data_IF_158929401072
#
_entry.id   IF_158929401072
#
_cell.length_a   1.000
_cell.length_b   1.000
_cell.length_c   1.000
_cell.angle_alpha   90.00
_cell.angle_beta   90.00
_cell.angle_gamma   90.00
#
_symmetry.space_group_name_H-M   'P 1'
#
loop_
_entity.id
_entity.type
_entity.pdbx_description
1 polymer ?
#
# COMPACT_ATOMS: atom_id res chain seq x y z
N UNK A 1 -11.49 -2.26 -34.56
CA UNK A 1 -11.74 -2.96 -33.37
C UNK A 1 -12.96 -3.27 -32.78
N UNK A 2 -14.05 -4.54 -32.85
CA UNK A 2 -14.93 -4.52 -32.48
C UNK A 2 -14.58 -4.91 -30.85
N UNK A 3 -15.72 -4.15 -30.15
CA UNK A 3 -15.77 -4.44 -28.73
C UNK A 3 -15.94 -5.88 -28.20
N UNK A 4 -15.32 -6.48 -26.92
CA UNK A 4 -15.86 -7.50 -26.90
C UNK A 4 -16.99 -8.28 -26.59
N UNK A 5 -17.84 -9.08 -26.71
CA UNK A 5 -19.03 -9.35 -26.24
C UNK A 5 -19.06 -8.58 -24.60
N UNK A 6 -20.44 -8.45 -24.42
CA UNK A 6 -21.22 -7.88 -23.34
C UNK A 6 -20.96 -8.75 -21.96
N UNK A 7 -20.58 -10.31 -22.22
CA UNK A 7 -20.55 -10.89 -21.40
C UNK A 7 -19.32 -11.22 -20.76
N UNK A 8 -17.69 -10.79 -21.85
CA UNK A 8 -16.55 -10.74 -21.24
C UNK A 8 -16.15 -9.96 -20.57
N UNK A 9 -16.82 -8.66 -20.52
CA UNK A 9 -16.69 -7.69 -19.94
C UNK A 9 -17.19 -7.32 -19.19
N UNK A 10 -18.36 -7.87 -18.42
CA UNK A 10 -18.43 -8.12 -16.71
C UNK A 10 -17.85 -9.18 -15.96
N UNK A 11 -17.20 -9.62 -16.63
CA UNK A 11 -16.19 -11.00 -16.35
C UNK A 11 -14.83 -10.16 -16.09
N UNK A 12 -14.36 -9.18 -17.07
CA UNK A 12 -13.09 -8.72 -16.70
C UNK A 12 -13.63 -7.72 -15.77
N UNK A 13 -14.51 -6.88 -15.64
CA UNK A 13 -15.07 -6.26 -14.41
C UNK A 13 -15.03 -6.82 -13.44
N UNK A 14 -15.57 -7.84 -13.10
CA UNK A 14 -15.75 -8.87 -11.79
C UNK A 14 -14.05 -9.09 -11.31
N UNK A 15 -13.34 -9.68 -12.52
CA UNK A 15 -11.55 -10.38 -12.20
C UNK A 15 -11.21 -8.77 -11.28
N UNK A 16 -11.41 -7.28 -12.22
CA UNK A 16 -10.07 -6.21 -11.74
C UNK A 16 -11.19 -5.82 -10.50
N UNK A 17 -12.40 -5.85 -9.96
CA UNK A 17 -12.95 -5.79 -8.67
C UNK A 17 -12.20 -6.41 -7.45
N UNK A 18 -12.39 -7.64 -7.72
CA UNK A 18 -11.88 -8.99 -6.77
C UNK A 18 -10.22 -8.66 -6.62
N UNK A 19 -9.23 -8.07 -7.43
CA UNK A 19 -8.18 -7.41 -7.61
C UNK A 19 -8.33 -6.46 -7.21
N UNK A 20 -9.01 -5.44 -7.05
CA UNK A 20 -8.64 -4.39 -6.34
C UNK A 20 -9.09 -4.59 -4.88
N UNK A 21 -10.09 -5.42 -4.55
CA UNK A 21 -10.37 -5.67 -3.01
C UNK A 21 -9.28 -6.20 -2.51
N UNK A 22 -8.46 -7.52 -3.23
CA UNK A 22 -7.23 -8.31 -2.85
C UNK A 22 -6.26 -7.33 -2.04
N UNK A 23 -5.45 -6.42 -3.19
CA UNK A 23 -4.82 -5.28 -3.40
C UNK A 23 -5.02 -4.72 -1.53
N UNK A 24 -6.20 -4.10 -1.64
CA UNK A 24 -6.90 -3.26 -0.86
C UNK A 24 -6.58 -3.77 0.45
N UNK A 25 -6.57 -4.89 0.54
CA UNK A 25 -6.68 -5.62 1.88
C UNK A 25 -5.04 -6.29 2.02
N UNK A 26 -4.40 -6.49 1.11
CA UNK A 26 -2.96 -7.05 1.39
C UNK A 26 -2.07 -5.49 1.58
N UNK A 27 -2.70 -4.45 1.16
CA UNK A 27 -2.19 -3.16 1.73
C UNK A 27 -1.81 -3.38 3.09
N UNK A 28 -3.26 -3.57 3.85
CA UNK A 28 -3.30 -3.24 5.25
C UNK A 28 -2.40 -4.21 5.57
N UNK A 29 -2.83 -5.57 5.72
CA UNK A 29 -1.65 -6.61 6.17
C UNK A 29 -0.16 -6.24 6.05
N UNK A 30 0.25 -6.24 5.05
CA UNK A 30 1.37 -6.10 4.91
C UNK A 30 2.23 -4.64 5.60
N UNK A 31 1.33 -3.47 5.98
CA UNK A 31 1.72 -2.55 6.80
C UNK A 31 1.76 -2.81 8.34
N UNK A 32 0.37 -3.58 8.52
CA UNK A 32 0.23 -4.13 10.25
C UNK A 32 1.61 -5.10 10.34
N UNK A 33 1.76 -5.79 9.97
CA UNK A 33 2.87 -6.66 9.70
C UNK A 33 3.83 -6.12 10.17
N UNK A 34 4.29 -5.32 8.63
CA UNK A 34 6.09 -4.88 8.72
C UNK A 34 6.09 -3.67 10.15
N UNK A 35 4.92 -3.12 10.75
CA UNK A 35 4.76 -2.61 11.91
C UNK A 35 5.23 -2.99 13.11
N UNK A 36 4.66 -4.25 13.00
CA UNK A 36 4.59 -5.34 14.36
C UNK A 36 6.05 -6.10 14.34
N UNK A 37 6.58 -6.15 12.95
CA UNK A 37 8.25 -6.80 12.85
C UNK A 37 9.10 -5.36 13.17
N UNK A 38 8.66 -4.28 13.30
CA UNK A 38 9.79 -3.05 13.08
C UNK A 38 10.03 -3.06 15.09
N UNK A 39 8.49 -3.49 15.22
CA UNK A 39 9.08 -3.04 16.56
C UNK A 39 9.93 -4.10 17.73
N UNK A 40 9.29 -5.66 17.14
CA UNK A 40 9.65 -6.65 17.74
C UNK A 40 11.18 -7.00 17.04
N UNK A 41 11.92 -6.23 15.93
CA UNK A 41 13.22 -6.03 15.64
C UNK A 41 13.46 -4.81 16.62
N UNK A 42 13.16 -3.87 16.64
CA UNK A 42 13.75 -2.86 17.86
C UNK A 42 13.97 -3.51 19.13
N UNK A 43 13.17 -4.76 19.86
CA UNK A 43 12.83 -5.52 21.07
C UNK A 43 14.20 -6.24 21.69
N UNK A 44 14.29 -6.75 20.13
CA UNK A 44 15.59 -7.67 19.84
C UNK A 44 16.70 -7.73 20.00
N UNK A 45 17.30 -6.60 19.37
CA UNK A 45 18.19 -5.82 18.36
C UNK A 45 18.67 -4.59 19.40
N UNK A 46 18.15 -4.02 20.42
CA UNK A 46 18.27 -3.02 21.40
C UNK A 46 18.85 -3.58 22.05
N UNK A 47 18.67 -4.90 22.92
CA UNK A 47 19.71 -6.26 24.00
C UNK A 47 20.38 -6.14 23.45
N UNK A 48 21.21 -6.56 22.11
CA UNK A 48 22.26 -7.68 21.43
C UNK A 48 23.16 -6.26 20.74
N UNK A 49 22.65 -5.25 20.45
CA UNK A 49 23.82 -4.78 19.73
C UNK A 49 23.31 -2.71 20.03
N UNK A 50 22.53 -2.65 20.94
CA UNK A 50 22.24 -1.50 21.61
C UNK A 50 21.68 -0.49 20.57
N UNK A 51 20.61 0.85 21.42
CA UNK A 51 19.52 1.58 20.93
C UNK A 51 19.88 2.05 19.68
N UNK A 52 20.90 2.37 19.22
CA UNK A 52 21.13 3.57 17.58
C UNK A 52 21.23 2.30 16.79
N UNK A 53 21.41 1.40 16.75
CA UNK A 53 22.11 -0.01 15.50
C UNK A 53 20.08 -0.57 15.73
N UNK A 54 19.37 -0.79 16.76
CA UNK A 54 17.97 -0.92 16.80
C UNK A 54 17.21 -0.46 15.65
N UNK A 55 17.36 1.29 16.49
CA UNK A 55 16.46 2.46 15.58
C UNK A 55 17.25 2.43 14.21
N UNK A 56 18.06 2.61 14.03
CA UNK A 56 18.65 2.72 12.35
C UNK A 56 17.56 1.06 11.06
N UNK A 57 17.67 0.18 12.38
CA UNK A 57 17.59 -1.68 11.50
C UNK A 57 15.37 -1.51 11.05
N UNK A 58 15.49 -0.57 12.54
CA UNK A 58 13.79 -0.62 11.96
C UNK A 58 13.11 0.57 11.34
N UNK A 59 14.37 1.91 11.20
CA UNK A 59 13.86 2.77 10.82
C UNK A 59 14.39 2.51 8.91
N UNK A 60 14.88 1.17 8.58
CA UNK A 60 15.14 0.73 7.66
C UNK A 60 13.47 0.02 7.40
N UNK A 61 13.38 -0.90 7.83
CA UNK A 61 12.02 -1.56 7.77
C UNK A 61 10.72 -0.79 7.40
N UNK A 62 10.86 0.03 8.31
CA UNK A 62 9.43 1.15 7.54
C UNK A 62 9.72 2.11 6.08
N UNK A 63 10.99 2.31 5.88
CA UNK A 63 11.00 3.04 5.07
C UNK A 63 10.32 1.96 3.82
N UNK A 64 11.36 0.44 3.68
CA UNK A 64 11.18 -0.86 2.60
C UNK A 64 9.50 -0.67 2.72
N UNK A 65 8.66 -0.71 3.61
CA UNK A 65 7.51 -0.90 4.06
C UNK A 65 6.44 -0.31 3.34
N UNK A 66 7.24 1.42 3.57
CA UNK A 66 6.28 2.68 2.65
C UNK A 66 6.55 2.21 1.29
N UNK A 67 7.99 2.05 0.25
CA UNK A 67 7.93 1.10 -1.00
C UNK A 67 7.36 0.29 -1.44
N UNK A 68 6.82 -0.90 -0.28
CA UNK A 68 5.95 -1.95 -0.70
C UNK A 68 4.63 -1.18 -0.89
N UNK A 69 3.82 -0.40 -0.13
CA UNK A 69 2.97 -0.10 0.13
C UNK A 69 2.49 0.92 -0.47
N UNK A 70 3.57 1.72 -1.45
CA UNK A 70 3.53 2.85 -2.67
C UNK A 70 3.08 1.67 -3.87
N UNK A 71 4.00 0.45 -3.98
CA UNK A 71 3.81 -0.01 -5.09
C UNK A 71 1.93 -0.74 -5.08
N UNK A 72 1.86 -1.54 -4.15
CA UNK A 72 0.47 -1.74 -3.99
C UNK A 72 -0.60 -0.75 -4.48
N UNK A 73 -0.57 0.44 -3.88
CA UNK A 73 -1.44 1.48 -3.91
C UNK A 73 -1.64 1.46 -5.80
N UNK A 74 -0.48 1.86 -6.24
CA UNK A 74 -0.29 1.83 -7.90
C UNK A 74 -0.66 0.97 -8.48
N UNK A 75 -0.87 -0.55 -8.22
CA UNK A 75 -1.17 -1.71 -8.38
C UNK A 75 -3.08 -1.32 -8.80
N UNK A 76 -3.26 -0.99 -7.09
CA UNK A 76 -4.50 -0.95 -6.81
C UNK A 76 -5.50 0.24 -7.96
N UNK A 77 -4.45 0.79 -8.03
CA UNK A 77 -5.17 2.12 -8.72
C UNK A 77 -5.31 1.61 -10.08
N UNK A 78 -4.41 1.26 -10.66
CA UNK A 78 -4.27 0.72 -11.98
C UNK A 78 -6.12 -0.43 -12.29
N UNK A 79 -6.13 -0.97 -11.06
CA UNK A 79 -7.17 -1.79 -10.92
C UNK A 79 -8.74 -0.75 -11.16
N UNK A 80 -8.44 0.47 -10.50
CA UNK A 80 -9.44 0.78 -10.46
C UNK A 80 -10.06 2.39 -11.10
N UNK A 81 -8.54 2.11 -12.13
CA UNK A 81 -9.03 2.83 -13.36
C UNK A 81 -9.26 1.80 -14.63
N UNK A 82 -9.35 1.01 -14.78
CA UNK A 82 -9.63 -0.31 -15.79
C UNK A 82 -11.18 -0.17 -15.54
N UNK A 83 -11.52 -0.56 -14.39
CA UNK A 83 -13.24 -0.99 -13.62
C UNK A 83 -13.99 0.37 -13.83
N UNK A 84 -12.97 1.74 -14.02
CA UNK A 84 -13.87 3.18 -14.37
C UNK A 84 -13.93 3.47 -15.97
N UNK A 85 -12.82 2.59 -16.51
CA UNK A 85 -13.03 2.96 -17.84
C UNK A 85 -14.19 1.69 -18.49
N UNK A 86 -14.21 0.19 -18.05
CA UNK A 86 -15.59 -0.20 -17.90
C UNK A 86 -16.84 0.35 -17.85
N UNK A 87 -17.02 0.77 -16.09
CA UNK A 87 -17.93 1.28 -15.94
C UNK A 87 -18.80 3.00 -17.20
N UNK A 88 -17.42 3.83 -17.72
CA UNK A 88 -17.96 4.73 -18.55
C UNK A 88 -18.19 4.26 -20.09
N UNK A 89 -17.61 3.17 -20.05
CA UNK A 89 -18.33 2.22 -21.48
C UNK A 89 -19.90 1.93 -21.52
N UNK A 90 -20.42 2.03 -20.24
CA UNK A 90 -21.87 1.16 -20.20
C UNK A 90 -22.46 2.29 -19.15
N UNK A 91 -23.27 2.76 -19.86
CA UNK A 91 -24.26 3.96 -19.29
C UNK A 91 -24.96 3.37 -17.92
N UNK A 92 -25.74 1.99 -18.42
CA UNK A 92 -26.44 1.35 -17.63
C UNK A 92 -25.65 0.94 -16.06
N UNK A 93 -24.75 1.33 -16.22
CA UNK A 93 -23.66 0.21 -14.97
C UNK A 93 -23.55 1.49 -13.90
N UNK A 94 -24.53 1.16 -12.71
CA UNK A 94 -24.11 2.38 -11.52
C UNK A 94 -23.15 2.67 -11.45
N UNK A 95 -22.89 4.57 -11.93
CA UNK A 95 -21.62 4.54 -11.53
C UNK A 95 -20.99 4.28 -10.43
N UNK A 96 -20.12 3.98 -9.81
CA UNK A 96 -19.69 3.68 -8.52
C UNK A 96 -18.75 5.43 -8.31
N UNK A 97 -19.06 5.96 -7.03
CA UNK A 97 -18.44 7.22 -7.13
C UNK A 97 -17.28 7.61 -6.90
N UNK A 98 -16.17 7.99 -8.16
CA UNK A 98 -14.72 8.05 -8.30
C UNK A 98 -14.25 8.35 -6.77
N UNK A 99 -13.56 7.15 -5.41
CA UNK A 99 -13.01 7.57 -4.62
C UNK A 99 -12.22 8.94 -4.51
N UNK A 100 -12.05 10.00 -3.64
CA UNK A 100 -10.98 11.02 -4.04
C UNK A 100 -10.04 10.41 -3.62
N UNK A 101 -8.65 10.66 -4.28
CA UNK A 101 -7.49 10.64 -4.67
C UNK A 101 -6.50 10.87 -3.39
N UNK A 102 -7.41 11.19 -2.06
CA UNK A 102 -6.25 11.72 -0.94
C UNK A 102 -6.59 10.68 -0.13
N UNK A 103 -6.90 9.37 -0.12
CA UNK A 103 -7.14 8.30 0.61
C UNK A 103 -6.62 8.10 2.24
N UNK A 104 -6.74 7.13 2.93
CA UNK A 104 -6.06 7.39 3.90
C UNK A 104 -4.87 6.45 4.12
N UNK A 105 -4.95 5.25 2.69
CA UNK A 105 -3.63 4.89 2.12
C UNK A 105 -2.28 5.25 1.96
N UNK A 106 -2.46 6.70 1.27
CA UNK A 106 -1.58 7.49 0.64
C UNK A 106 -1.02 8.26 1.98
N UNK A 107 -1.69 8.75 3.14
CA UNK A 107 -1.54 9.08 4.18
C UNK A 107 -0.14 8.37 4.85
N UNK A 108 -0.67 6.93 5.29
CA UNK A 108 0.08 6.14 5.67
C UNK A 108 1.36 5.43 5.02
N UNK A 109 1.49 5.88 4.03
CA UNK A 109 2.51 5.12 3.24
C UNK A 109 3.72 6.91 3.15
N UNK A 110 2.94 7.94 2.69
CA UNK A 110 3.80 8.80 3.75
C UNK A 110 4.14 9.25 5.36
N UNK A 111 3.52 8.73 5.96
CA UNK A 111 3.50 8.69 7.35
C UNK A 111 4.74 7.50 7.83
N UNK A 112 4.84 6.35 7.12
CA UNK A 112 5.64 5.04 7.27
C UNK A 112 7.15 5.45 6.71
N UNK A 113 7.15 6.37 5.67
CA UNK A 113 8.57 6.91 5.20
C UNK A 113 8.80 8.35 6.03
N UNK A 114 8.15 8.87 6.68
CA UNK A 114 8.70 9.77 7.64
C UNK A 114 8.72 9.32 8.69
N UNK A 115 8.06 8.50 9.60
CA UNK A 115 8.55 7.57 10.66
C UNK A 115 10.12 7.20 10.11
N UNK A 116 10.21 5.75 9.34
CA UNK A 116 11.24 5.49 9.19
C UNK A 116 12.49 6.40 8.90
N UNK A 117 12.84 7.67 8.26
CA UNK A 117 13.27 7.92 8.12
C UNK A 117 14.37 9.01 9.62
N UNK A 118 12.89 9.37 10.18
CA UNK A 118 12.99 10.39 11.48
C UNK A 118 13.86 9.34 12.20
N UNK A 119 13.62 7.29 12.36
CA UNK A 119 15.01 6.81 12.95
C UNK A 119 15.81 7.05 13.10
N UNK A 120 15.99 6.42 11.52
CA UNK A 120 17.33 7.09 10.70
C UNK A 120 18.16 8.38 11.01
N UNK A 121 17.81 9.26 11.71
CA UNK A 121 18.14 10.36 11.83
C UNK A 121 18.29 10.47 13.22
N UNK A 122 17.23 10.01 14.02
CA UNK A 122 17.82 9.76 15.37
C UNK A 122 18.63 8.50 15.46
N UNK A 123 19.02 7.73 14.87
CA UNK A 123 20.05 6.80 15.03
C UNK A 123 21.59 7.43 14.99
N UNK A 124 21.29 8.48 14.08
CA UNK A 124 22.70 9.53 13.16
C UNK A 124 23.10 10.13 14.83
N UNK A 125 22.21 10.64 15.38
CA UNK A 125 21.72 11.44 16.53
C UNK A 125 22.57 10.48 17.93
N UNK A 126 22.50 9.53 18.02
CA UNK A 126 22.58 8.73 18.96
C UNK A 126 24.05 8.02 18.86
N UNK A 127 24.47 8.00 17.85
CA UNK A 127 25.72 6.67 17.27
C UNK A 127 27.17 7.60 17.64
#
# INVERSE_FOLDING_TARGET
MQPPPASDQMVQYRVAADHRLHFGRLFFQVTAFNLAFALALYVVVADRLGPPTATALSGCVLIGTAVVASRLLRQERGYATAIAAIEAAHEELLAVEPTPGRGARVATVFGLAAAGALLLIASWLEA
#
